data_IF_867825963895
#
_entry.id   IF_867825963895
#
_cell.length_a   1.000
_cell.length_b   1.000
_cell.length_c   1.000
_cell.angle_alpha   90.00
_cell.angle_beta   90.00
_cell.angle_gamma   90.00
#
_symmetry.space_group_name_H-M   'P 1'
#
loop_
_entity.id
_entity.type
_entity.pdbx_description
1 polymer ?
#
# COMPACT_ATOMS: atom_id res chain seq x y z
N UNK A 1 13.78 22.93 -19.75
CA UNK A 1 13.04 24.43 -20.23
C UNK A 1 11.41 24.03 -20.51
N UNK A 2 11.28 25.15 -20.78
CA UNK A 2 10.08 25.52 -20.44
C UNK A 2 9.37 26.47 -22.10
N UNK A 3 7.94 25.88 -22.10
CA UNK A 3 6.81 26.25 -23.70
C UNK A 3 6.46 27.47 -23.65
N UNK A 4 6.41 28.61 -24.40
CA UNK A 4 5.65 29.44 -24.40
C UNK A 4 4.18 29.60 -25.43
N UNK A 5 3.42 29.48 -24.56
CA UNK A 5 1.61 29.31 -25.48
C UNK A 5 1.35 29.88 -26.52
N UNK A 6 2.26 31.02 -26.95
CA UNK A 6 2.19 31.82 -27.95
C UNK A 6 2.25 31.78 -29.26
N UNK A 7 3.92 31.33 -29.36
CA UNK A 7 5.02 31.46 -30.26
C UNK A 7 5.38 29.66 -30.27
N UNK A 8 5.17 28.77 -29.32
CA UNK A 8 5.35 27.39 -29.34
C UNK A 8 7.41 27.03 -29.50
N UNK A 9 7.76 28.24 -29.13
CA UNK A 9 8.97 28.39 -29.13
C UNK A 9 9.29 27.74 -27.15
N UNK A 10 10.42 26.97 -26.91
CA UNK A 10 11.35 26.45 -25.64
C UNK A 10 12.25 27.36 -25.47
N UNK A 11 12.69 27.76 -24.14
CA UNK A 11 13.37 28.57 -23.03
C UNK A 11 13.65 27.64 -21.87
N UNK A 12 15.14 28.22 -21.44
CA UNK A 12 15.74 27.86 -20.56
C UNK A 12 14.72 28.93 -19.17
N UNK A 13 14.70 28.35 -17.88
CA UNK A 13 13.82 28.99 -17.21
C UNK A 13 14.67 30.58 -16.71
N UNK A 14 15.78 30.26 -16.29
CA UNK A 14 17.00 31.51 -15.58
C UNK A 14 17.03 32.20 -17.08
N UNK A 15 16.90 31.84 -18.39
CA UNK A 15 17.03 33.30 -19.55
C UNK A 15 16.00 33.97 -19.36
N UNK A 16 14.77 32.89 -19.39
CA UNK A 16 13.32 33.97 -19.39
C UNK A 16 13.16 34.33 -18.34
N UNK A 17 14.37 34.40 -16.74
CA UNK A 17 13.97 34.80 -15.55
C UNK A 17 12.92 34.13 -14.34
N UNK A 18 12.48 33.59 -14.81
CA UNK A 18 11.48 32.65 -14.29
C UNK A 18 12.73 31.48 -13.26
N UNK A 19 12.42 31.40 -11.68
CA UNK A 19 13.39 30.44 -11.11
C UNK A 19 12.92 29.61 -11.24
N UNK A 20 13.98 28.44 -11.01
CA UNK A 20 14.09 26.76 -11.52
C UNK A 20 12.79 26.43 -10.35
N UNK A 21 12.99 27.12 -9.67
CA UNK A 21 11.56 26.23 -8.43
C UNK A 21 10.48 26.81 -8.43
N UNK A 22 10.62 28.07 -9.37
CA UNK A 22 8.72 28.59 -9.91
C UNK A 22 8.61 27.66 -11.19
N UNK A 23 9.25 26.71 -11.69
CA UNK A 23 8.76 26.31 -13.40
C UNK A 23 7.50 25.13 -12.61
N UNK A 24 7.44 24.45 -11.95
CA UNK A 24 6.65 23.56 -11.43
C UNK A 24 5.06 24.38 -11.00
N UNK A 25 5.06 25.58 -10.84
CA UNK A 25 4.04 26.57 -10.73
C UNK A 25 3.44 27.36 -11.70
N UNK A 26 4.57 26.72 -12.96
CA UNK A 26 3.57 27.76 -14.32
C UNK A 26 2.13 27.27 -14.43
N UNK A 27 1.42 27.58 -14.66
CA UNK A 27 0.08 27.19 -15.59
C UNK A 27 -0.36 27.82 -17.13
N UNK A 28 0.51 29.04 -17.21
CA UNK A 28 0.69 29.38 -18.51
C UNK A 28 1.75 30.14 -18.20
N UNK A 29 2.76 29.97 -19.35
CA UNK A 29 3.98 30.46 -19.79
C UNK A 29 4.14 31.39 -21.15
N UNK A 30 4.40 32.79 -20.74
CA UNK A 30 4.54 33.17 -22.09
C UNK A 30 5.71 34.34 -22.15
N UNK A 31 6.35 33.96 -23.33
CA UNK A 31 7.80 34.72 -23.00
C UNK A 31 7.76 36.40 -23.54
N UNK A 32 8.79 36.84 -22.58
CA UNK A 32 8.96 38.21 -22.97
C UNK A 32 8.78 39.37 -24.36
N UNK A 33 9.01 38.32 -25.55
CA UNK A 33 8.53 38.76 -26.66
C UNK A 33 7.03 38.90 -27.06
N UNK A 34 6.20 37.60 -26.51
CA UNK A 34 5.32 37.63 -26.34
C UNK A 34 4.41 38.45 -25.32
N UNK A 35 4.87 38.59 -24.58
CA UNK A 35 4.02 39.51 -23.72
C UNK A 35 4.00 40.98 -23.99
N UNK A 36 5.25 41.62 -24.84
CA UNK A 36 5.03 42.68 -25.20
C UNK A 36 4.03 43.11 -26.10
N UNK A 37 3.73 41.95 -27.63
CA UNK A 37 3.24 41.36 -28.56
C UNK A 37 1.42 41.66 -28.20
N UNK A 38 1.18 40.96 -27.27
CA UNK A 38 -0.01 39.97 -27.08
C UNK A 38 -0.69 40.67 -25.55
N UNK A 39 -1.60 40.73 -25.43
CA UNK A 39 -2.23 41.13 -23.68
C UNK A 39 -1.88 39.83 -22.41
N UNK A 40 -1.44 38.84 -23.35
CA UNK A 40 -1.35 37.75 -22.35
C UNK A 40 -0.53 37.48 -21.19
N UNK A 41 -0.27 37.01 -20.77
CA UNK A 41 0.64 36.94 -19.48
C UNK A 41 1.30 36.08 -18.81
N UNK A 42 2.37 35.23 -18.43
CA UNK A 42 2.47 34.70 -17.49
C UNK A 42 1.67 34.18 -16.52
N UNK A 43 0.96 33.49 -16.01
CA UNK A 43 0.09 32.75 -14.95
C UNK A 43 0.69 31.96 -14.30
N UNK A 44 0.71 31.95 -12.91
CA UNK A 44 0.83 30.60 -12.43
C UNK A 44 -0.51 30.15 -10.99
N UNK A 45 -0.03 28.88 -10.57
CA UNK A 45 -0.66 28.13 -10.33
C UNK A 45 -1.06 28.91 -9.00
N UNK A 46 -2.43 28.26 -8.41
CA UNK A 46 -2.21 29.13 -6.93
C UNK A 46 -2.16 27.97 -6.07
N UNK A 47 -1.02 28.68 -5.04
CA UNK A 47 -0.77 28.02 -3.88
C UNK A 47 -2.16 27.62 -2.82
N UNK A 48 -1.48 26.39 -1.83
CA UNK A 48 -2.35 26.36 -0.71
C UNK A 48 -2.17 27.35 -0.08
N UNK A 49 -3.42 27.95 0.37
CA UNK A 49 -3.85 29.27 1.22
C UNK A 49 -3.37 28.57 3.30
N UNK A 50 -2.58 27.15 2.90
CA UNK A 50 -2.76 27.04 4.42
C UNK A 50 -0.92 27.57 4.52
N UNK A 51 -0.83 28.28 5.96
CA UNK A 51 0.59 29.11 5.89
C UNK A 51 1.52 28.02 6.79
N UNK A 52 2.74 28.22 5.80
CA UNK A 52 3.57 27.35 5.69
C UNK A 52 3.07 25.76 4.44
N UNK A 53 2.62 25.63 3.55
CA UNK A 53 2.13 24.47 2.82
C UNK A 53 2.34 25.35 1.48
N UNK A 54 3.29 25.22 0.50
CA UNK A 54 4.10 25.31 -0.45
C UNK A 54 3.03 24.39 -1.82
N UNK A 55 1.95 23.59 -1.21
CA UNK A 55 1.35 22.55 -2.41
C UNK A 55 0.82 23.35 -3.62
N UNK A 56 0.50 23.27 -4.52
CA UNK A 56 0.00 23.72 -6.01
C UNK A 56 -1.74 23.36 -6.11
N UNK A 57 -2.16 23.79 -5.35
CA UNK A 57 -3.98 23.96 -4.98
C UNK A 57 -4.55 24.63 -4.44
N UNK A 58 -5.33 25.53 -4.37
CA UNK A 58 -6.35 26.13 -3.36
C UNK A 58 -5.97 26.11 -2.21
N UNK A 59 -6.35 24.63 -1.83
CA UNK A 59 -5.80 23.19 -0.80
C UNK A 59 -5.64 22.01 -1.06
N UNK A 60 -4.54 21.55 -1.00
CA UNK A 60 -4.16 20.62 -1.02
C UNK A 60 -4.49 19.44 -0.22
N UNK A 61 -5.55 19.32 0.65
CA UNK A 61 -6.48 18.18 1.85
C UNK A 61 -7.11 18.69 2.13
N UNK A 62 -8.64 17.97 2.95
CA UNK A 62 -9.65 18.48 3.79
C UNK A 62 -9.10 19.11 5.23
N UNK A 63 -7.49 18.19 5.62
CA UNK A 63 -6.94 19.27 6.74
C UNK A 63 -6.17 20.44 6.90
N UNK A 64 -5.40 20.75 5.27
CA UNK A 64 -5.29 21.97 5.11
C UNK A 64 -6.13 23.24 4.77
N UNK A 65 -7.11 22.81 4.41
CA UNK A 65 -8.41 23.58 3.73
C UNK A 65 -9.36 23.53 5.50
N UNK A 66 -8.58 22.84 6.49
CA UNK A 66 -9.89 22.98 7.97
C UNK A 66 -8.35 23.97 8.50
N UNK A 67 -7.32 23.57 8.71
CA UNK A 67 -6.15 24.42 9.44
C UNK A 67 -6.63 26.09 8.99
N UNK A 68 -6.48 25.76 7.92
CA UNK A 68 -6.74 27.29 6.98
C UNK A 68 -7.98 28.13 7.74
N UNK A 69 -9.18 27.54 7.62
CA UNK A 69 -10.00 27.96 8.64
C UNK A 69 -10.47 28.24 9.92
N UNK A 70 -9.38 27.53 10.91
CA UNK A 70 -9.25 27.55 12.46
C UNK A 70 -8.84 29.17 12.11
N UNK A 71 -7.24 29.04 11.71
CA UNK A 71 -6.30 30.17 11.80
C UNK A 71 -7.15 31.13 11.25
N UNK A 72 -8.48 31.36 10.37
CA UNK A 72 -8.91 32.79 9.80
C UNK A 72 -9.85 32.61 10.95
N UNK A 73 -10.42 31.67 11.76
CA UNK A 73 -11.29 32.53 13.24
C UNK A 73 -10.65 32.73 14.12
N UNK A 74 -9.14 33.01 13.97
CA UNK A 74 -8.57 34.26 15.15
C UNK A 74 -8.55 35.41 14.74
N UNK A 75 -9.28 35.43 13.83
CA UNK A 75 -9.00 37.22 13.11
C UNK A 75 -10.84 37.89 12.86
N UNK A 76 -11.47 36.58 13.52
CA UNK A 76 -12.93 37.11 13.53
C UNK A 76 -13.59 37.59 14.91
N UNK A 77 -14.05 38.99 14.54
CA UNK A 77 -14.52 39.93 15.56
C UNK A 77 -15.70 39.77 16.39
N UNK A 78 -16.67 39.21 15.09
CA UNK A 78 -18.27 39.04 15.72
C UNK A 78 -18.27 37.98 16.71
N UNK A 79 -18.23 37.86 17.92
CA UNK A 79 -18.10 36.70 19.07
C UNK A 79 -19.68 35.76 18.37
N UNK A 80 -20.23 35.97 17.89
CA UNK A 80 -21.83 34.88 17.47
C UNK A 80 -21.19 34.26 16.71
N UNK A 81 -20.79 35.14 15.71
CA UNK A 81 -20.06 33.85 14.48
C UNK A 81 -18.40 32.87 14.97
N UNK A 82 -18.28 33.58 15.93
CA UNK A 82 -16.77 33.40 16.04
C UNK A 82 -17.25 31.75 16.79
N UNK A 83 -18.21 31.75 17.80
CA UNK A 83 -18.57 30.43 18.53
C UNK A 83 -18.96 29.69 17.73
N UNK A 84 -19.97 30.33 16.66
CA UNK A 84 -20.79 29.11 15.74
C UNK A 84 -19.81 28.46 14.79
N UNK A 85 -19.02 29.13 14.17
CA UNK A 85 -17.98 28.86 13.22
C UNK A 85 -16.90 27.68 14.20
N UNK A 86 -16.50 28.03 15.15
CA UNK A 86 -15.89 27.15 16.31
C UNK A 86 -16.28 25.84 16.11
N UNK A 87 -17.38 25.81 16.50
CA UNK A 87 -18.73 24.64 16.80
C UNK A 87 -18.61 23.65 15.27
N UNK A 88 -18.74 24.78 14.59
CA UNK A 88 -18.90 24.08 13.17
C UNK A 88 -17.45 23.14 12.60
N UNK A 89 -16.66 23.81 12.69
CA UNK A 89 -14.96 23.32 12.92
C UNK A 89 -14.55 23.05 14.14
N UNK A 90 -15.43 22.36 15.07
CA UNK A 90 -14.98 21.06 15.89
C UNK A 90 -14.78 20.12 15.43
N UNK A 91 -15.62 19.70 13.86
CA UNK A 91 -16.35 18.52 13.60
C UNK A 91 -15.15 17.55 12.42
N UNK A 92 -13.72 18.15 12.64
CA UNK A 92 -12.86 17.39 11.67
C UNK A 92 -12.12 17.16 13.29
N UNK A 93 -12.15 15.12 13.14
CA UNK A 93 -10.83 14.86 14.06
C UNK A 93 -9.94 14.68 13.22
N UNK A 94 -8.77 14.66 14.96
CA UNK A 94 -7.56 14.93 14.05
C UNK A 94 -7.92 13.49 13.69
N UNK A 95 -7.30 12.76 12.92
CA UNK A 95 -6.93 11.14 12.27
C UNK A 95 -6.23 10.59 13.59
N UNK A 96 -6.90 9.83 14.19
CA UNK A 96 -6.41 9.18 15.14
C UNK A 96 -5.07 8.51 14.59
N UNK A 97 -3.82 8.74 15.17
CA UNK A 97 -2.49 8.28 14.66
C UNK A 97 -2.75 6.72 14.42
N UNK A 98 -2.99 6.01 13.44
CA UNK A 98 -3.52 4.68 13.64
C UNK A 98 -2.37 3.71 13.10
N UNK A 99 -0.53 5.01 13.56
CA UNK A 99 0.35 4.45 14.35
C UNK A 99 0.43 4.28 15.33
N UNK A 100 0.13 3.00 16.15
CA UNK A 100 0.60 2.85 17.90
C UNK A 100 1.91 1.98 17.24
N UNK A 101 3.00 3.38 17.21
CA UNK A 101 4.74 3.13 17.02
C UNK A 101 4.69 2.45 18.58
N UNK A 102 4.52 1.29 18.91
CA UNK A 102 4.68 0.40 19.96
C UNK A 102 6.27 0.30 19.67
N UNK A 103 6.98 1.46 20.67
CA UNK A 103 8.00 1.39 21.12
C UNK A 103 8.64 0.26 21.64
N UNK A 104 9.30 -1.13 20.73
CA UNK A 104 9.52 -1.95 21.96
C UNK A 104 10.80 -1.17 22.49
N UNK A 105 11.02 -0.26 23.01
CA UNK A 105 12.23 0.71 23.27
C UNK A 105 12.42 0.20 25.01
N UNK A 106 12.76 -0.56 25.32
CA UNK A 106 13.14 -1.06 26.69
C UNK A 106 13.31 0.29 28.21
N UNK A 107 12.09 0.60 28.10
CA UNK A 107 11.55 0.85 29.33
C UNK A 107 11.61 0.31 30.46
N UNK A 108 12.55 0.28 31.29
CA UNK A 108 12.31 -0.87 32.52
C UNK A 108 11.15 -0.05 32.98
N UNK A 109 10.00 -0.76 33.15
CA UNK A 109 8.94 -0.59 33.89
C UNK A 109 9.06 -1.23 35.64
N UNK A 110 9.07 -0.69 36.38
CA UNK A 110 9.21 -0.57 37.49
C UNK A 110 9.02 -2.49 38.15
N UNK A 111 9.88 -3.21 38.18
CA UNK A 111 9.60 -4.86 38.52
C UNK A 111 8.19 -5.29 39.31
N UNK A 112 7.49 -6.14 38.61
CA UNK A 112 6.37 -6.14 39.12
C UNK A 112 6.24 -6.55 40.53
N UNK A 113 5.05 -7.07 41.06
CA UNK A 113 5.41 -7.43 42.64
C UNK A 113 5.31 -9.44 42.49
N UNK A 114 6.59 -9.71 42.68
CA UNK A 114 6.66 -11.11 43.26
C UNK A 114 5.83 -12.01 43.58
N UNK A 115 5.07 -12.98 43.26
CA UNK A 115 4.58 -13.88 43.50
C UNK A 115 3.43 -14.56 42.92
N UNK A 116 2.09 -13.60 42.31
CA UNK A 116 1.46 -14.23 41.69
C UNK A 116 1.25 -13.28 40.35
N UNK A 117 1.98 -12.10 39.63
CA UNK A 117 1.92 -11.44 38.33
C UNK A 117 2.97 -12.72 37.76
N UNK A 118 3.89 -13.60 38.06
CA UNK A 118 4.86 -13.63 37.76
C UNK A 118 4.14 -15.28 36.25
N UNK A 119 3.11 -16.17 37.03
CA UNK A 119 2.37 -17.06 36.37
C UNK A 119 1.91 -16.70 35.55
N UNK A 120 0.91 -15.45 35.97
CA UNK A 120 0.03 -14.74 34.78
C UNK A 120 0.53 -14.06 33.28
N UNK A 121 1.70 -13.57 33.87
CA UNK A 121 2.68 -12.75 32.99
C UNK A 121 3.41 -14.07 31.63
N UNK A 122 3.80 -15.59 32.72
CA UNK A 122 4.09 -16.15 31.78
C UNK A 122 3.11 -16.68 30.87
N UNK A 123 1.93 -16.77 31.29
CA UNK A 123 0.58 -17.60 30.92
C UNK A 123 0.45 -16.39 29.72
N UNK A 124 0.50 -15.37 29.80
CA UNK A 124 0.53 -14.18 28.60
C UNK A 124 1.14 -14.46 27.43
N UNK A 125 2.55 -14.47 27.90
CA UNK A 125 3.58 -14.48 26.94
C UNK A 125 3.27 -16.18 26.21
N UNK A 126 3.25 -17.13 26.52
CA UNK A 126 2.64 -17.91 25.77
C UNK A 126 1.56 -18.06 25.17
N UNK A 127 0.57 -17.43 25.57
CA UNK A 127 -0.60 -16.84 24.70
C UNK A 127 -0.12 -16.22 23.19
N UNK A 128 0.67 -14.95 23.68
CA UNK A 128 1.12 -14.64 22.95
C UNK A 128 2.20 -15.55 21.58
N UNK A 129 2.87 -16.36 21.97
CA UNK A 129 3.82 -16.47 21.20
C UNK A 129 3.29 -18.05 20.49
N UNK A 130 1.95 -18.68 20.97
CA UNK A 130 0.93 -18.98 20.37
C UNK A 130 0.06 -18.57 18.96
N UNK A 131 -0.06 -17.01 19.31
CA UNK A 131 -0.73 -15.46 18.34
C UNK A 131 0.09 -15.85 17.45
N UNK A 132 1.53 -15.51 17.18
CA UNK A 132 2.47 -15.60 16.84
C UNK A 132 2.71 -16.71 15.74
N UNK A 133 2.61 -17.44 16.33
CA UNK A 133 2.82 -18.76 15.71
C UNK A 133 1.49 -19.42 14.51
N UNK A 134 0.19 -18.75 15.10
CA UNK A 134 -0.42 -19.11 13.81
C UNK A 134 -0.42 -17.90 12.94
N UNK A 135 -0.27 -16.40 13.14
CA UNK A 135 -0.07 -16.20 12.61
C UNK A 135 1.28 -16.32 11.75
N UNK A 136 1.85 -16.88 11.98
CA UNK A 136 3.34 -17.56 10.58
C UNK A 136 2.78 -18.75 9.71
N UNK A 137 1.95 -19.59 10.02
CA UNK A 137 1.16 -20.24 9.65
C UNK A 137 0.21 -19.69 8.52
N UNK A 138 -0.36 -18.49 8.89
CA UNK A 138 -0.94 -17.90 7.64
C UNK A 138 -0.39 -17.24 6.61
N UNK A 139 0.99 -16.62 7.45
CA UNK A 139 2.12 -16.07 5.93
C UNK A 139 2.36 -17.22 5.30
N UNK A 140 2.61 -18.23 5.95
CA UNK A 140 2.73 -19.70 4.77
C UNK A 140 1.83 -20.24 3.86
N UNK A 141 0.20 -19.72 4.40
CA UNK A 141 -1.10 -20.27 3.71
C UNK A 141 -0.64 -18.63 2.24
N UNK A 142 -0.36 -17.61 2.94
CA UNK A 142 -0.18 -16.83 1.37
C UNK A 142 1.22 -16.61 0.75
N UNK A 143 2.49 -17.36 1.14
CA UNK A 143 3.18 -18.01 0.67
C UNK A 143 2.64 -19.00 -0.14
N UNK A 144 1.81 -19.85 -0.33
CA UNK A 144 1.08 -21.26 -0.65
C UNK A 144 0.39 -20.71 -2.30
N UNK A 145 -0.26 -19.67 -2.13
CA UNK A 145 -0.98 -18.73 -2.65
C UNK A 145 0.04 -18.19 -4.04
N UNK A 146 1.07 -17.21 -3.14
CA UNK A 146 1.91 -16.96 -4.20
C UNK A 146 2.54 -17.93 -4.96
N UNK A 147 2.96 -19.28 -4.47
CA UNK A 147 3.36 -20.07 -5.29
C UNK A 147 2.75 -20.40 -6.58
N UNK A 148 1.58 -20.77 -6.14
CA UNK A 148 0.46 -21.03 -6.84
C UNK A 148 0.30 -20.04 -8.02
N UNK A 149 0.43 -18.71 -7.82
CA UNK A 149 0.08 -17.65 -8.79
C UNK A 149 1.56 -17.30 -9.72
N UNK A 150 2.78 -17.89 -9.49
CA UNK A 150 4.23 -17.64 -10.26
C UNK A 150 4.02 -19.28 -10.96
N UNK A 151 3.34 -20.27 -10.51
CA UNK A 151 3.51 -21.28 -11.13
C UNK A 151 2.91 -21.43 -12.25
N UNK A 152 1.42 -20.68 -12.04
CA UNK A 152 0.81 -20.45 -13.36
C UNK A 152 0.99 -19.33 -13.83
N UNK A 153 1.45 -18.01 -14.03
CA UNK A 153 2.25 -16.89 -14.45
C UNK A 153 3.16 -18.44 -15.42
N UNK A 154 4.08 -18.40 -15.33
CA UNK A 154 5.39 -19.40 -15.70
C UNK A 154 5.00 -20.22 -16.44
N UNK A 155 3.83 -21.07 -16.19
CA UNK A 155 2.93 -21.83 -17.11
C UNK A 155 2.36 -21.35 -18.21
N UNK A 156 1.96 -19.65 -18.45
CA UNK A 156 1.61 -19.36 -19.40
C UNK A 156 2.69 -19.52 -20.78
N UNK A 157 2.04 -20.23 -21.72
CA UNK A 157 3.26 -20.28 -22.86
C UNK A 157 2.56 -18.93 -23.79
N UNK A 158 3.86 -18.54 -23.96
CA UNK A 158 3.89 -17.34 -24.77
C UNK A 158 3.66 -17.86 -26.20
N UNK A 159 2.52 -18.01 -26.79
CA UNK A 159 2.22 -18.07 -27.83
C UNK A 159 3.00 -17.19 -29.13
N UNK A 160 4.37 -17.67 -29.43
CA UNK A 160 4.99 -17.16 -30.49
C UNK A 160 3.81 -17.28 -32.18
N UNK A 161 3.49 -16.71 -32.53
CA UNK A 161 2.78 -16.96 -33.46
C UNK A 161 3.72 -16.66 -34.77
N UNK A 162 3.16 -17.69 -35.56
CA UNK A 162 4.27 -17.99 -36.34
C UNK A 162 4.56 -17.60 -37.11
N UNK A 163 6.04 -17.33 -36.94
CA UNK A 163 6.82 -16.27 -37.75
C UNK A 163 5.98 -15.60 -39.21
N UNK A 164 5.50 -14.74 -38.94
CA UNK A 164 5.31 -13.58 -40.28
C UNK A 164 6.63 -14.02 -41.32
N UNK A 165 6.01 -14.22 -42.57
CA UNK A 165 6.84 -14.52 -43.81
C UNK A 165 7.69 -12.99 -43.83
N UNK A 166 9.31 -13.38 -44.43
CA UNK A 166 10.38 -12.19 -43.94
C UNK A 166 9.75 -10.88 -44.60
N UNK A 167 10.01 -9.73 -44.20
CA UNK A 167 9.47 -8.42 -45.52
C UNK A 167 10.79 -8.27 -45.93
N UNK A 168 10.51 -8.54 -47.58
CA UNK A 168 11.89 -7.98 -48.50
C UNK A 168 11.63 -6.65 -48.51
N UNK A 169 12.55 -5.91 -48.01
CA UNK A 169 13.34 -4.96 -47.96
C UNK A 169 14.29 -4.71 -46.79
N UNK A 170 15.64 -4.85 -46.84
CA UNK A 170 16.30 -4.54 -46.04
C UNK A 170 16.77 -3.02 -45.29
N UNK A 171 16.42 -2.33 -44.49
CA UNK A 171 16.28 -1.43 -44.06
C UNK A 171 17.91 -1.27 -43.02
N UNK A 172 18.29 -0.57 -43.15
CA UNK A 172 20.16 -0.91 -42.47
C UNK A 172 19.93 0.25 -41.41
N UNK A 173 19.36 -0.64 -40.39
CA UNK A 173 19.31 -0.29 -38.68
C UNK A 173 19.09 -1.23 -37.96
N UNK A 174 19.73 -2.50 -37.83
CA UNK A 174 19.60 -3.71 -37.07
C UNK A 174 20.43 -3.73 -35.50
N UNK A 175 19.84 -3.35 -34.82
CA UNK A 175 20.33 -3.71 -33.50
C UNK A 175 18.84 -4.23 -32.73
N UNK A 176 18.77 -5.31 -32.18
CA UNK A 176 17.68 -5.95 -31.03
C UNK A 176 16.61 -5.28 -31.15
N UNK A 177 15.45 -5.91 -31.78
CA UNK A 177 14.21 -6.19 -31.42
C UNK A 177 14.07 -7.55 -31.58
N UNK A 178 14.57 -8.67 -30.05
CA UNK A 178 13.52 -9.56 -30.14
C UNK A 178 12.45 -10.00 -30.33
N UNK A 179 11.87 -10.60 -30.16
CA UNK A 179 10.36 -11.37 -30.43
C UNK A 179 10.07 -10.95 -28.95
N UNK A 180 9.09 -10.11 -29.10
CA UNK A 180 8.97 -9.28 -27.94
C UNK A 180 6.96 -10.24 -27.70
N UNK A 181 7.94 -11.09 -26.58
CA UNK A 181 6.69 -11.98 -26.06
C UNK A 181 5.89 -11.06 -24.98
N UNK A 182 5.06 -10.85 -25.54
CA UNK A 182 3.44 -10.17 -25.21
C UNK A 182 2.81 -10.90 -23.54
N UNK A 183 3.65 -11.31 -23.06
CA UNK A 183 3.15 -12.10 -21.50
C UNK A 183 1.92 -11.48 -21.17
N UNK A 184 0.71 -12.08 -20.82
CA UNK A 184 -0.36 -11.03 -20.03
C UNK A 184 0.39 -10.80 -18.18
N UNK A 185 -0.22 -9.94 -17.78
CA UNK A 185 -0.18 -9.26 -15.95
C UNK A 185 -0.47 -10.86 -15.56
N UNK A 186 -1.20 -11.64 -15.60
CA UNK A 186 -1.92 -12.60 -14.97
C UNK A 186 -1.79 -12.65 -13.25
N UNK A 187 -2.15 -11.05 -12.61
CA UNK A 187 -2.43 -11.35 -11.56
C UNK A 187 -3.18 -12.21 -10.63
N UNK A 188 -3.44 -12.80 -9.66
CA UNK A 188 -4.14 -13.62 -8.97
C UNK A 188 -4.61 -13.00 -7.81
N UNK A 189 -6.22 -12.80 -7.51
CA UNK A 189 -6.93 -11.34 -6.66
C UNK A 189 -6.57 -12.15 -5.48
N UNK A 190 -6.25 -13.98 -5.42
CA UNK A 190 -6.25 -14.35 -4.07
C UNK A 190 -5.18 -13.75 -3.17
N UNK A 191 -4.13 -13.18 -4.02
CA UNK A 191 -3.35 -12.37 -3.37
C UNK A 191 -3.57 -11.44 -2.38
N UNK A 192 -5.07 -10.85 -2.31
CA UNK A 192 -5.41 -9.62 -1.67
C UNK A 192 -6.32 -10.58 -0.42
N UNK A 193 -6.69 -11.81 -0.56
CA UNK A 193 -7.56 -12.39 0.21
C UNK A 193 -6.88 -11.67 1.79
N UNK A 194 -8.21 -11.70 2.41
CA UNK A 194 -7.89 -11.34 4.22
C UNK A 194 -7.63 -12.50 4.71
N UNK A 195 -7.60 -12.42 6.36
CA UNK A 195 -6.67 -13.61 6.67
C UNK A 195 -8.01 -14.67 7.17
N UNK A 196 -8.95 -14.54 7.18
CA UNK A 196 -10.60 -15.48 7.39
C UNK A 196 -10.60 -16.31 6.13
N UNK A 197 -10.40 -15.64 4.96
CA UNK A 197 -10.34 -16.10 3.71
C UNK A 197 -9.20 -17.35 3.15
N UNK A 198 -7.98 -16.46 3.69
CA UNK A 198 -6.83 -17.24 3.56
C UNK A 198 -6.40 -18.47 4.69
N UNK A 199 -7.13 -18.36 5.60
CA UNK A 199 -7.39 -19.44 6.91
C UNK A 199 -7.88 -20.63 6.30
N UNK A 200 -9.66 -19.88 5.70
CA UNK A 200 -10.04 -21.13 5.27
C UNK A 200 -9.79 -21.46 3.92
N UNK A 201 -8.87 -21.15 2.99
CA UNK A 201 -8.82 -22.13 2.36
C UNK A 201 -7.45 -23.22 2.05
N UNK A 202 -7.94 -24.26 1.90
CA UNK A 202 -7.71 -25.84 1.56
C UNK A 202 -6.51 -26.00 0.93
N UNK A 203 -5.78 -25.23 0.26
CA UNK A 203 -4.81 -25.30 -0.54
C UNK A 203 -4.87 -26.09 -1.95
N UNK A 204 -6.46 -26.44 -2.35
CA UNK A 204 -6.50 -26.91 -3.42
C UNK A 204 -6.57 -25.08 -4.71
N UNK A 205 -6.32 -26.25 -5.79
CA UNK A 205 -6.42 -25.57 -6.90
C UNK A 205 -7.41 -25.44 -7.73
N UNK A 206 -8.84 -24.59 -7.78
CA UNK A 206 -9.63 -23.94 -8.13
C UNK A 206 -9.28 -23.97 -9.73
N UNK A 207 -10.31 -24.50 -10.42
CA UNK A 207 -10.52 -24.37 -12.06
C UNK A 207 -10.22 -23.04 -12.54
N UNK A 208 -9.39 -22.73 -13.85
CA UNK A 208 -9.70 -21.05 -14.15
C UNK A 208 -11.32 -20.91 -14.67
N UNK A 209 -11.37 -19.53 -14.26
CA UNK A 209 -12.58 -19.39 -14.32
C UNK A 209 -12.76 -18.47 -15.87
N UNK A 210 -13.38 -19.31 -16.82
CA UNK A 210 -13.42 -18.65 -18.42
C UNK A 210 -14.65 -17.68 -18.12
N UNK A 211 -14.45 -16.22 -19.07
CA UNK A 211 -15.21 -15.26 -19.23
C UNK A 211 -15.18 -14.49 -17.67
N UNK A 212 -14.67 -14.75 -16.56
CA UNK A 212 -14.45 -13.13 -15.62
C UNK A 212 -13.57 -12.53 -16.02
N UNK A 213 -14.38 -11.36 -15.83
CA UNK A 213 -14.00 -9.93 -16.26
C UNK A 213 -13.69 -9.30 -14.85
N UNK A 214 -12.44 -9.58 -14.23
CA UNK A 214 -12.06 -8.76 -12.68
C UNK A 214 -11.65 -7.03 -12.67
N UNK A 215 -12.86 -7.06 -13.37
CA UNK A 215 -12.65 -5.07 -13.00
C UNK A 215 -13.51 -4.93 -11.57
N UNK A 216 -12.91 -4.80 -10.96
CA UNK A 216 -13.71 -4.64 -9.55
C UNK A 216 -15.15 -3.84 -10.04
N UNK A 217 -16.14 -4.40 -8.81
CA UNK A 217 -16.75 -3.78 -7.71
C UNK A 217 -17.53 -4.77 -7.14
N UNK A 218 -17.44 -4.77 -5.75
CA UNK A 218 -18.61 -5.58 -5.09
C UNK A 218 -19.86 -5.75 -5.13
N UNK A 219 -20.30 -6.76 -5.19
CA UNK A 219 -21.61 -6.86 -5.63
C UNK A 219 -21.76 -8.26 -4.88
N UNK A 220 -23.11 -7.28 -4.27
CA UNK A 220 -23.62 -8.99 -2.81
C UNK A 220 -24.12 -9.65 -3.98
N UNK A 221 -24.04 -11.01 -3.14
CA UNK A 221 -25.48 -12.32 -3.82
C UNK A 221 -26.00 -12.20 -2.58
N UNK A 222 -27.57 -12.08 -3.57
CA UNK A 222 -29.01 -12.63 -3.14
C UNK A 222 -29.67 -13.53 -4.01
N UNK A 223 -29.99 -15.05 -3.78
CA UNK A 223 -30.99 -15.65 -4.00
C UNK A 223 -31.31 -16.26 -5.26
N UNK A 224 -31.85 -17.53 -5.20
CA UNK A 224 -32.53 -18.65 -5.16
C UNK A 224 -32.38 -19.60 -6.29
N UNK A 225 -32.55 -20.91 -5.64
CA UNK A 225 -33.20 -21.88 -6.17
C UNK A 225 -32.90 -23.14 -6.70
N UNK A 226 -32.38 -24.40 -6.54
CA UNK A 226 -32.34 -25.47 -7.42
C UNK A 226 -31.60 -26.59 -6.49
N UNK A 227 -32.31 -27.57 -6.33
CA UNK A 227 -31.61 -29.02 -5.63
C UNK A 227 -31.39 -29.81 -6.73
N UNK A 228 -29.96 -30.04 -6.42
CA UNK A 228 -29.49 -31.16 -6.65
C UNK A 228 -28.78 -31.38 -5.87
N UNK A 229 -27.86 -32.86 -5.64
CA UNK A 229 -26.79 -33.01 -4.39
C UNK A 229 -25.81 -32.68 -5.40
N UNK A 230 -25.03 -30.81 -4.99
CA UNK A 230 -23.62 -30.33 -5.54
C UNK A 230 -22.97 -31.03 -4.41
N UNK A 231 -21.86 -31.23 -4.59
CA UNK A 231 -20.74 -30.65 -4.07
C UNK A 231 -19.86 -29.34 -4.30
N UNK A 232 -19.72 -28.63 -3.47
CA UNK A 232 -19.91 -27.25 -4.06
C UNK A 232 -18.67 -26.90 -4.19
N UNK A 233 -18.41 -26.79 -5.89
CA UNK A 233 -17.46 -26.48 -6.72
C UNK A 233 -16.73 -25.34 -6.51
N UNK A 234 -15.83 -25.27 -5.77
CA UNK A 234 -14.81 -23.96 -5.82
C UNK A 234 -14.68 -23.14 -6.89
N UNK A 235 -15.28 -21.62 -6.11
CA UNK A 235 -15.35 -20.57 -7.70
C UNK A 235 -14.23 -20.66 -8.16
N UNK A 236 -14.19 -20.61 -9.71
CA UNK A 236 -13.34 -20.32 -10.67
C UNK A 236 -12.00 -19.27 -10.35
N UNK A 237 -11.11 -19.87 -10.32
CA UNK A 237 -10.05 -19.10 -10.23
C UNK A 237 -9.80 -17.70 -11.72
N UNK A 238 -9.95 -16.28 -10.96
CA UNK A 238 -10.00 -15.55 -11.93
C UNK A 238 -8.73 -15.08 -12.30
N UNK A 239 -7.86 -14.76 -12.95
CA UNK A 239 -6.44 -13.40 -12.72
C UNK A 239 -6.88 -12.63 -13.73
N UNK A 240 -5.96 -11.32 -13.63
CA UNK A 240 -5.77 -10.19 -14.48
C UNK A 240 -5.34 -10.44 -15.95
N UNK A 241 -6.36 -10.12 -16.58
CA UNK A 241 -6.14 -9.95 -18.21
C UNK A 241 -4.99 -9.27 -19.21
N UNK A 242 -4.96 -7.86 -18.34
CA UNK A 242 -4.05 -7.01 -18.71
C UNK A 242 -3.20 -7.41 -19.53
N UNK A 243 -2.50 -6.46 -20.16
CA UNK A 243 -1.07 -7.01 -21.30
C UNK A 243 -0.12 -6.89 -19.71
N UNK A 244 1.66 -7.49 -20.41
CA UNK A 244 2.40 -6.90 -19.31
C UNK A 244 2.97 -5.95 -18.61
N UNK A 245 2.61 -4.51 -19.12
CA UNK A 245 2.49 -3.41 -18.50
C UNK A 245 1.28 -3.04 -17.78
N UNK A 246 0.39 -3.85 -16.92
CA UNK A 246 -0.49 -3.33 -15.98
C UNK A 246 -0.04 -2.47 -15.15
N UNK A 247 -0.07 -1.39 -15.14
CA UNK A 247 0.76 -0.57 -13.85
C UNK A 247 -0.28 -0.43 -12.25
N UNK A 248 -1.20 -1.40 -12.56
CA UNK A 248 -2.05 -2.07 -11.02
C UNK A 248 -1.34 -3.12 -10.47
N UNK A 249 -0.52 -4.03 -11.40
CA UNK A 249 -0.27 -4.95 -11.11
C UNK A 249 1.63 -5.16 -11.38
N UNK A 250 2.08 -3.90 -11.71
CA UNK A 250 3.90 -4.03 -11.68
C UNK A 250 4.19 -4.72 -10.85
N UNK A 251 5.23 -5.97 -11.70
CA UNK A 251 6.31 -6.49 -10.61
C UNK A 251 5.26 -7.27 -9.47
N UNK A 252 4.55 -7.79 -9.42
CA UNK A 252 3.14 -8.59 -8.03
C UNK A 252 4.18 -9.60 -7.77
N UNK A 253 4.68 -10.00 -8.87
CA UNK A 253 5.23 -11.31 -7.85
C UNK A 253 6.65 -11.45 -7.05
N UNK A 254 7.32 -10.37 -7.44
CA UNK A 254 8.38 -10.06 -6.52
C UNK A 254 8.13 -9.04 -5.20
N UNK A 255 7.28 -8.06 -5.48
CA UNK A 255 6.64 -6.97 -4.37
C UNK A 255 6.11 -7.89 -3.34
N UNK A 256 4.90 -8.72 -3.29
CA UNK A 256 4.25 -9.90 -2.65
C UNK A 256 5.54 -10.94 -2.19
N UNK A 257 6.07 -11.51 -2.67
CA UNK A 257 7.14 -11.99 -2.31
C UNK A 257 8.14 -11.55 -1.28
N UNK A 258 8.66 -10.54 -1.50
CA UNK A 258 9.84 -9.40 -0.67
C UNK A 258 8.54 -9.60 0.68
N UNK A 259 7.45 -8.60 0.47
CA UNK A 259 6.32 -8.57 1.48
C UNK A 259 6.30 -9.67 2.48
N UNK A 260 5.74 -10.80 1.90
CA UNK A 260 6.15 -11.96 2.74
C UNK A 260 7.09 -12.28 3.77
N UNK A 261 8.27 -12.55 2.77
CA UNK A 261 9.47 -12.39 3.50
C UNK A 261 9.89 -11.89 4.79
N UNK A 262 9.30 -10.49 4.47
CA UNK A 262 9.63 -9.56 5.65
C UNK A 262 8.89 -9.88 6.91
N UNK A 263 7.50 -10.54 6.79
CA UNK A 263 6.74 -10.81 7.30
C UNK A 263 7.20 -12.13 8.73
N UNK A 264 7.11 -13.34 7.76
CA UNK A 264 8.13 -14.39 8.38
C UNK A 264 9.02 -13.83 9.06
N UNK A 265 9.99 -13.11 8.78
CA UNK A 265 11.59 -12.76 9.52
C UNK A 265 11.21 -11.76 11.04
N UNK A 266 9.86 -10.90 10.64
CA UNK A 266 9.59 -10.55 11.55
C UNK A 266 8.47 -11.19 13.01
N UNK A 267 8.00 -11.77 11.97
CA UNK A 267 7.00 -12.75 13.15
C UNK A 267 8.20 -14.02 13.76
N UNK A 268 9.09 -14.82 12.65
CA UNK A 268 9.99 -15.15 13.42
C UNK A 268 10.83 -14.98 14.87
N UNK A 269 11.47 -13.70 14.74
CA UNK A 269 12.10 -12.99 15.64
C UNK A 269 11.18 -12.11 16.61
N UNK A 270 10.01 -12.15 17.02
CA UNK A 270 9.28 -11.96 17.86
C UNK A 270 8.66 -12.87 18.56
N UNK A 271 8.54 -14.75 17.79
CA UNK A 271 8.24 -16.01 18.32
C UNK A 271 9.67 -15.82 19.25
N UNK A 272 10.74 -15.94 18.83
CA UNK A 272 11.78 -16.35 19.08
C UNK A 272 12.04 -15.82 20.80
N UNK A 273 11.81 -14.27 20.68
CA UNK A 273 12.35 -13.19 21.30
C UNK A 273 10.94 -13.73 23.09
N UNK A 274 9.97 -13.47 22.45
CA UNK A 274 9.16 -14.51 23.34
C UNK A 274 8.74 -15.80 24.15
N UNK A 275 9.48 -16.53 23.19
CA UNK A 275 9.96 -18.06 23.91
C UNK A 275 11.31 -17.68 24.68
N UNK A 276 12.37 -17.33 24.03
CA UNK A 276 13.10 -16.86 25.14
C UNK A 276 12.89 -15.87 26.73
N UNK A 277 11.77 -15.15 26.24
CA UNK A 277 11.79 -14.66 27.49
C UNK A 277 10.63 -15.33 28.52
N UNK A 278 9.65 -15.72 28.26
CA UNK A 278 9.11 -16.79 28.71
C UNK A 278 9.48 -18.33 29.44
N UNK A 279 11.01 -18.54 28.80
CA UNK A 279 12.09 -19.60 29.52
C UNK A 279 12.86 -19.08 30.39
N UNK A 280 13.22 -18.25 30.21
CA UNK A 280 13.88 -16.76 31.32
C UNK A 280 13.04 -16.55 32.77
N UNK A 281 11.83 -16.66 32.46
CA UNK A 281 10.81 -16.47 33.67
C UNK A 281 10.47 -18.07 34.38
N UNK A 282 10.37 -19.06 33.85
CA UNK A 282 10.77 -20.30 34.48
C UNK A 282 11.50 -20.74 35.27
N UNK A 283 13.19 -20.24 34.37
CA UNK A 283 14.10 -20.66 35.42
C UNK A 283 14.16 -19.72 36.24
N UNK A 284 13.79 -18.58 36.20
CA UNK A 284 14.22 -17.86 37.42
C UNK A 284 12.79 -18.09 38.58
N UNK A 285 11.74 -18.73 38.29
CA UNK A 285 10.86 -19.33 39.26
C UNK A 285 11.28 -20.33 39.56
N UNK A 286 12.18 -22.10 39.12
CA UNK A 286 12.83 -22.79 39.41
C UNK A 286 13.52 -22.48 40.37
N UNK A 287 14.36 -21.54 40.03
CA UNK A 287 15.97 -21.33 40.81
C UNK A 287 14.87 -20.53 42.03
N UNK A 288 14.42 -19.81 42.24
CA UNK A 288 13.37 -19.20 43.97
C UNK A 288 12.52 -20.49 44.14
N UNK A 289 11.77 -21.55 43.42
CA UNK A 289 11.44 -23.03 44.51
C UNK A 289 12.31 -23.68 44.86
N UNK A 290 13.51 -23.86 44.36
CA UNK A 290 14.56 -24.40 45.03
C UNK A 290 15.46 -23.86 46.22
N UNK A 291 15.66 -22.38 45.87
CA UNK A 291 16.10 -21.48 47.09
C UNK A 291 15.36 -21.93 49.01
N UNK A 292 13.96 -21.64 48.17
CA UNK A 292 12.86 -21.90 49.44
C UNK A 292 12.75 -23.35 50.01
N UNK A 293 13.46 -24.38 48.91
CA UNK A 293 13.03 -25.84 49.88
C UNK A 293 14.14 -25.66 50.66
N UNK A 294 15.40 -25.21 50.36
CA UNK A 294 16.68 -25.41 51.14
C UNK A 294 17.11 -24.23 52.73
N UNK A 295 16.03 -23.49 52.44
CA UNK A 295 15.75 -22.68 53.83
C UNK A 295 14.61 -23.57 54.89
#
# INVERSE_FOLDING_TARGET
MIGCEVCDNWFHPGCTGVAEADVDLLDVFICKDCEGKTSRRTVYKTLCKREGCGRNARFCSSRCAFQHAQGVLATVDNKKARTQLQTALAAYPSPTPTVTVEHHGHTAEPAPKRGADGAQLLQDLRQQAEDVTRALELVAKRQAVLEQAVAYYDGLVVTLAPAAPAPTKKSKNKRRDGQKEERPCAFDPRLLWDDEAVAAWAGDEAPLAEGADAEGDTAEAEGEGGDAADTPKPPARAVCKNGRRCDRHQGWQRTTAVALEVEVAQLSRRRDELAAYAEGIEREAEADAAASKAR
#
